data_IF_893093279787
#
_entry.id   IF_893093279787
#
_cell.length_a   1.000
_cell.length_b   1.000
_cell.length_c   1.000
_cell.angle_alpha   90.00
_cell.angle_beta   90.00
_cell.angle_gamma   90.00
#
_symmetry.space_group_name_H-M   'P 1'
#
loop_
_entity.id
_entity.type
_entity.pdbx_description
1 polymer ?
#
# COMPACT_ATOMS: atom_id res chain seq x y z
N UNK A 1 -17.37 -26.02 2.13
CA UNK A 1 -16.87 -24.65 2.82
C UNK A 1 -17.47 -24.75 3.88
N UNK A 2 -16.15 -23.92 4.58
CA UNK A 2 -16.43 -23.72 6.71
C UNK A 2 -17.99 -22.02 6.44
N UNK A 3 -18.20 -22.63 7.62
CA UNK A 3 -19.27 -21.55 8.22
C UNK A 3 -18.69 -20.00 7.99
N UNK A 4 -17.78 -19.67 8.35
CA UNK A 4 -16.90 -18.05 7.77
C UNK A 4 -16.76 -18.00 6.26
N UNK A 5 -16.88 -19.17 5.24
CA UNK A 5 -16.65 -18.81 4.01
C UNK A 5 -17.91 -18.48 3.55
N UNK A 6 -18.53 -19.46 3.84
CA UNK A 6 -20.05 -18.87 3.23
C UNK A 6 -20.49 -17.55 3.74
N UNK A 7 -20.65 -17.65 5.29
CA UNK A 7 -20.54 -15.88 5.35
C UNK A 7 -20.26 -14.60 4.54
N UNK A 8 -18.83 -15.00 4.37
CA UNK A 8 -17.84 -14.16 3.76
C UNK A 8 -18.46 -13.60 2.18
N UNK A 9 -19.23 -15.27 1.35
CA UNK A 9 -19.33 -15.42 0.29
C UNK A 9 -21.15 -14.16 0.21
N UNK A 10 -22.03 -14.92 1.40
CA UNK A 10 -22.99 -13.70 1.25
C UNK A 10 -23.06 -12.30 1.35
N UNK A 11 -22.19 -12.29 2.63
CA UNK A 11 -21.74 -10.83 2.19
C UNK A 11 -21.35 -10.35 0.84
N UNK A 12 -20.54 -10.48 0.03
CA UNK A 12 -20.53 -10.07 -1.37
C UNK A 12 -21.33 -10.32 -1.93
N UNK A 13 -22.61 -10.59 -1.50
CA UNK A 13 -23.65 -10.90 -2.73
C UNK A 13 -22.91 -12.39 -3.97
N UNK A 14 -22.55 -13.28 -2.92
CA UNK A 14 -22.48 -14.45 -3.98
C UNK A 14 -21.49 -14.58 -5.27
N UNK A 15 -20.94 -13.44 -5.51
CA UNK A 15 -19.63 -13.17 -6.62
C UNK A 15 -18.47 -14.02 -6.12
N UNK A 16 -17.93 -14.41 -7.32
CA UNK A 16 -16.60 -14.10 -6.91
C UNK A 16 -15.48 -13.28 -6.05
N UNK A 17 -14.68 -13.95 -5.28
CA UNK A 17 -14.41 -13.23 -4.40
C UNK A 17 -13.22 -11.78 -5.45
N UNK A 18 -12.82 -10.64 -5.53
CA UNK A 18 -11.91 -9.92 -5.63
C UNK A 18 -10.59 -9.95 -4.92
N UNK A 19 -9.37 -10.60 -5.66
CA UNK A 19 -8.66 -10.87 -5.49
C UNK A 19 -7.40 -10.09 -5.22
N UNK A 20 -7.16 -9.72 -3.77
CA UNK A 20 -5.66 -9.17 -3.47
C UNK A 20 -4.22 -8.67 -4.70
N UNK A 21 -3.59 -7.62 -4.87
CA UNK A 21 -2.46 -7.46 -5.48
C UNK A 21 -1.56 -6.87 -4.53
N UNK A 22 -0.55 -6.63 -4.82
CA UNK A 22 0.74 -6.15 -4.13
C UNK A 22 0.37 -4.76 -3.40
N UNK A 23 -0.71 -3.82 -4.36
CA UNK A 23 -0.93 -2.62 -4.05
C UNK A 23 -2.21 -2.66 -3.40
N UNK A 24 -2.84 -3.30 -3.24
CA UNK A 24 -4.27 -3.27 -2.11
C UNK A 24 -3.90 -4.57 -1.43
N UNK A 25 -2.91 -5.32 -0.95
CA UNK A 25 -2.11 -5.54 0.50
C UNK A 25 -1.40 -4.40 0.83
N UNK A 26 -0.69 -3.84 0.64
CA UNK A 26 0.21 -2.66 1.18
C UNK A 26 -0.63 -1.41 1.65
N UNK A 27 -1.75 -1.47 0.80
CA UNK A 27 -3.16 -0.53 1.61
C UNK A 27 -3.41 -0.63 2.50
N UNK A 28 -3.18 -2.34 3.01
CA UNK A 28 -3.93 -2.76 4.33
C UNK A 28 -3.23 -2.00 5.52
N UNK A 29 -1.98 -1.56 5.22
CA UNK A 29 -0.92 -1.02 6.23
C UNK A 29 -1.63 0.34 6.52
N UNK A 30 -2.45 1.30 5.28
CA UNK A 30 -2.75 2.44 5.34
C UNK A 30 -3.26 2.77 6.34
N UNK A 31 -4.56 1.93 6.76
CA UNK A 31 -5.35 2.68 8.01
C UNK A 31 -5.59 0.95 8.68
N UNK A 32 -4.28 0.64 9.45
CA UNK A 32 -4.72 -0.26 10.38
C UNK A 32 -5.55 0.11 11.87
N UNK A 33 -7.14 -0.57 11.68
CA UNK A 33 -7.89 -0.54 12.63
C UNK A 33 -8.84 0.04 12.37
N UNK A 34 -9.77 0.02 10.89
CA UNK A 34 -11.00 -0.05 10.32
C UNK A 34 -11.77 -1.20 10.18
N UNK A 35 -12.43 -1.42 10.96
CA UNK A 35 -12.96 -2.45 10.75
C UNK A 35 -14.54 -2.62 9.61
N UNK A 36 -14.78 -2.17 8.74
CA UNK A 36 -15.06 -2.01 7.86
C UNK A 36 -14.55 -2.27 6.59
N UNK A 37 -13.27 -1.95 6.46
CA UNK A 37 -12.62 -2.07 5.71
C UNK A 37 -11.63 -3.24 5.54
N UNK A 38 -11.80 -4.22 7.02
CA UNK A 38 -10.85 -5.56 7.50
C UNK A 38 -11.98 -6.69 6.88
N UNK A 39 -13.30 -6.28 6.98
CA UNK A 39 -14.57 -7.13 6.63
C UNK A 39 -14.76 -7.04 4.82
N UNK A 40 -14.83 -5.91 4.45
CA UNK A 40 -14.80 -5.93 2.42
C UNK A 40 -13.60 -6.58 2.38
N UNK A 41 -12.36 -6.20 2.89
CA UNK A 41 -11.51 -7.29 2.19
C UNK A 41 -11.05 -8.48 2.21
N UNK A 42 -11.73 -8.90 3.51
CA UNK A 42 -11.88 -10.27 4.26
C UNK A 42 -12.65 -11.23 2.91
N UNK A 43 -14.05 -10.36 2.88
CA UNK A 43 -14.96 -11.26 1.86
C UNK A 43 -14.46 -11.20 0.31
N UNK A 44 -13.66 -9.89 0.04
CA UNK A 44 -12.90 -9.68 -1.19
C UNK A 44 -14.06 -9.00 -1.95
N UNK A 45 -14.74 -8.25 -1.53
CA UNK A 45 -15.89 -7.38 -1.86
C UNK A 45 -15.26 -6.55 -2.74
N UNK A 46 -16.80 -6.43 -3.73
CA UNK A 46 -16.15 -5.30 -4.98
C UNK A 46 -16.07 -3.73 -4.74
N UNK A 47 -15.10 -3.25 -3.72
CA UNK A 47 -15.33 -2.08 -3.30
C UNK A 47 -15.70 -1.00 -4.27
N UNK A 48 -15.20 -0.77 -5.63
CA UNK A 48 -15.30 -0.22 -6.72
C UNK A 48 -16.76 -0.09 -7.12
N UNK A 49 -17.01 -0.94 -7.02
CA UNK A 49 -18.50 -0.89 -7.60
C UNK A 49 -19.61 -0.76 -6.19
N UNK A 50 -19.42 -1.16 -4.76
CA UNK A 50 -19.94 -0.45 -3.63
C UNK A 50 -19.58 0.84 -3.85
N UNK A 51 -18.59 1.84 -3.92
CA UNK A 51 -18.49 2.98 -3.74
C UNK A 51 -19.60 3.80 -5.27
N UNK A 52 -19.57 3.29 -6.42
CA UNK A 52 -20.38 3.81 -7.70
C UNK A 52 -21.64 3.69 -6.74
N UNK A 53 -22.31 2.48 -6.08
CA UNK A 53 -23.39 2.76 -6.27
C UNK A 53 -23.99 3.33 -4.56
N UNK A 54 -23.37 3.52 -3.88
CA UNK A 54 -23.83 4.52 -2.71
C UNK A 54 -23.59 5.81 -3.55
N UNK A 55 -22.74 6.36 -4.47
CA UNK A 55 -22.68 7.52 -5.26
C UNK A 55 -22.18 8.44 -5.27
N UNK A 56 -20.92 7.52 -4.78
CA UNK A 56 -19.36 7.76 -4.21
C UNK A 56 -18.19 7.73 -5.04
N UNK A 57 -18.42 7.33 -6.10
CA UNK A 57 -16.95 6.85 -6.68
C UNK A 57 -15.56 7.12 -6.41
N UNK A 58 -14.71 6.15 -6.21
CA UNK A 58 -13.26 6.45 -6.47
C UNK A 58 -12.21 6.26 -7.79
N UNK A 59 -12.26 7.54 -7.84
CA UNK A 59 -11.33 7.84 -9.14
C UNK A 59 -9.80 7.04 -8.95
N UNK A 60 -9.78 5.80 -8.79
CA UNK A 60 -8.22 5.60 -8.52
C UNK A 60 -7.83 5.09 -10.25
N UNK A 61 -6.77 5.40 -10.60
CA UNK A 61 -6.35 5.01 -11.89
C UNK A 61 -4.71 5.80 -11.71
N UNK A 62 -3.57 5.35 -12.22
CA UNK A 62 -2.71 5.58 -13.13
C UNK A 62 -3.19 6.48 -14.39
N UNK A 63 -2.24 7.69 -14.99
CA UNK A 63 -2.49 7.95 -16.06
C UNK A 63 -1.88 6.82 -16.97
N UNK A 64 -2.14 6.76 -18.20
CA UNK A 64 -1.46 6.12 -19.47
C UNK A 64 -0.07 6.29 -19.54
N UNK A 65 0.17 7.77 -19.61
CA UNK A 65 1.50 8.62 -20.04
C UNK A 65 2.14 7.94 -18.40
N UNK A 66 2.24 8.15 -17.47
CA UNK A 66 2.43 7.19 -15.83
C UNK A 66 3.02 6.02 -16.23
N UNK A 67 2.16 5.30 -16.79
CA UNK A 67 2.31 3.69 -16.68
C UNK A 67 3.59 3.58 -18.12
N UNK A 68 3.31 4.44 -18.85
CA UNK A 68 4.23 4.21 -20.50
C UNK A 68 5.85 4.57 -19.81
N UNK A 69 5.49 5.87 -18.62
CA UNK A 69 7.42 6.19 -18.44
C UNK A 69 7.71 5.74 -17.61
N UNK A 70 7.01 4.69 -16.34
CA UNK A 70 7.59 3.66 -15.55
C UNK A 70 7.67 2.75 -16.10
N UNK A 71 7.25 1.93 -17.40
CA UNK A 71 8.06 0.90 -18.25
C UNK A 71 8.61 1.10 -19.09
N UNK A 72 9.15 2.43 -19.23
CA UNK A 72 10.62 2.85 -20.39
C UNK A 72 11.62 3.15 -18.89
N UNK A 73 11.05 3.82 -18.16
CA UNK A 73 12.48 4.10 -16.77
C UNK A 73 13.01 2.54 -16.69
N UNK A 74 12.14 1.77 -16.18
CA UNK A 74 12.54 0.04 -15.93
C UNK A 74 13.24 -0.06 -16.89
N UNK A 75 12.41 -0.64 -18.00
CA UNK A 75 13.42 -0.88 -19.41
C UNK A 75 14.91 -0.87 -19.42
N UNK A 76 14.98 0.74 -19.55
CA UNK A 76 16.04 1.61 -19.19
C UNK A 76 17.04 0.65 -18.14
N UNK A 77 16.58 0.96 -16.96
CA UNK A 77 17.43 0.06 -15.47
C UNK A 77 17.69 -1.43 -15.80
N UNK A 78 17.01 -1.79 -16.41
CA UNK A 78 17.28 -3.45 -16.38
C UNK A 78 18.09 -3.54 -18.01
N UNK A 79 18.44 -2.93 -18.68
CA UNK A 79 19.36 -2.65 -19.93
C UNK A 79 20.54 -3.48 -19.68
N UNK A 80 21.51 -4.47 -20.64
CA UNK A 80 22.41 -5.08 -20.68
C UNK A 80 22.53 -5.93 -19.69
N UNK A 81 21.58 -6.60 -19.42
CA UNK A 81 21.35 -7.95 -18.08
C UNK A 81 21.06 -7.51 -16.70
N UNK A 82 21.05 -5.87 -16.83
CA UNK A 82 20.74 -5.65 -15.65
C UNK A 82 22.71 -5.31 -14.60
N UNK A 83 23.66 -4.63 -15.70
CA UNK A 83 24.46 -4.33 -14.99
C UNK A 83 24.77 -3.07 -14.82
N UNK A 84 24.00 -1.96 -14.92
CA UNK A 84 24.06 -0.54 -14.31
C UNK A 84 23.11 -0.81 -12.88
N UNK A 85 22.25 -1.78 -12.94
CA UNK A 85 21.09 -1.91 -12.04
C UNK A 85 22.53 -2.83 -10.97
N UNK A 86 22.88 -3.65 -11.11
CA UNK A 86 23.92 -4.77 -10.14
C UNK A 86 25.05 -3.69 -9.40
N UNK A 87 25.36 -2.62 -10.08
CA UNK A 87 26.33 -1.39 -10.03
C UNK A 87 25.86 -0.73 -8.60
N UNK A 88 24.89 -0.53 -9.00
CA UNK A 88 23.96 0.58 -8.41
C UNK A 88 23.60 0.07 -7.16
N UNK A 89 23.04 -1.09 -6.44
CA UNK A 89 22.89 -1.95 -5.49
C UNK A 89 23.73 -2.41 -4.85
N UNK A 90 25.15 -2.72 -5.80
CA UNK A 90 26.08 -2.60 -4.53
C UNK A 90 26.99 -1.51 -4.11
N UNK A 91 27.43 -1.07 -4.85
CA UNK A 91 27.54 0.23 -4.56
C UNK A 91 26.39 0.68 -3.03
N UNK A 92 25.16 1.02 -2.94
CA UNK A 92 24.51 1.48 -1.97
C UNK A 92 24.90 0.53 -0.56
N UNK A 93 24.78 -0.94 -1.31
CA UNK A 93 25.10 -1.89 -0.19
C UNK A 93 26.36 -1.92 0.55
N UNK A 94 27.49 -1.55 -0.09
CA UNK A 94 29.30 -1.10 0.23
C UNK A 94 29.43 -2.37 -0.35
N UNK A 95 29.17 -3.53 -1.52
CA UNK A 95 29.64 -4.42 -1.33
C UNK A 95 30.99 -4.35 -2.82
N UNK A 96 31.27 -5.05 -3.57
CA UNK A 96 32.04 -5.16 -4.69
C UNK A 96 31.31 -5.55 -5.75
N UNK A 97 30.91 -5.60 -6.61
CA UNK A 97 30.16 -6.07 -7.91
C UNK A 97 31.11 -6.50 -9.11
N UNK A 98 32.32 -6.75 -8.91
CA UNK A 98 33.09 -6.60 -9.95
C UNK A 98 33.13 -8.81 -10.36
N UNK A 99 32.02 -9.24 -9.72
CA UNK A 99 32.13 -10.89 -10.00
C UNK A 99 31.71 -10.56 -10.76
N UNK A 100 30.76 -12.08 -11.94
CA UNK A 100 29.96 -12.76 -12.58
C UNK A 100 28.51 -12.53 -11.56
N UNK A 101 27.62 -12.26 -12.29
CA UNK A 101 26.35 -12.38 -11.80
C UNK A 101 25.39 -12.93 -12.88
N UNK A 102 24.38 -13.65 -12.19
CA UNK A 102 23.86 -14.22 -13.19
C UNK A 102 22.35 -13.29 -13.18
N UNK A 103 21.64 -13.42 -14.61
CA UNK A 103 20.35 -12.64 -14.50
C UNK A 103 19.40 -14.00 -15.18
N UNK A 104 18.32 -13.94 -14.64
CA UNK A 104 17.32 -14.76 -14.46
C UNK A 104 15.61 -14.22 -14.97
N UNK A 105 15.56 -13.99 -15.87
CA UNK A 105 13.98 -13.38 -16.68
C UNK A 105 12.68 -14.40 -15.84
N UNK A 106 12.19 -14.07 -14.81
CA UNK A 106 11.10 -15.13 -14.32
C UNK A 106 9.83 -14.68 -14.89
N UNK A 107 10.03 -13.51 -15.72
CA UNK A 107 8.66 -13.03 -16.45
C UNK A 107 8.48 -13.01 -17.65
N UNK A 108 9.29 -13.70 -18.55
CA UNK A 108 9.09 -13.44 -20.28
C UNK A 108 8.11 -14.24 -20.52
N UNK A 109 7.98 -15.17 -20.13
CA UNK A 109 6.83 -16.01 -20.24
C UNK A 109 4.86 -15.76 -20.64
N UNK A 110 5.02 -14.46 -19.62
CA UNK A 110 3.75 -13.48 -19.48
C UNK A 110 3.53 -12.21 -20.12
N UNK A 111 4.51 -12.08 -21.08
CA UNK A 111 4.49 -10.99 -22.03
C UNK A 111 3.76 -11.01 -23.41
N UNK A 112 2.58 -11.74 -22.96
CA UNK A 112 1.50 -11.58 -23.95
C UNK A 112 0.03 -11.85 -23.91
N UNK A 113 -0.76 -12.76 -23.74
CA UNK A 113 -2.03 -12.44 -23.15
C UNK A 113 -2.34 -12.61 -21.67
N UNK A 114 -3.06 -12.15 -20.62
CA UNK A 114 -2.76 -12.41 -19.60
C UNK A 114 -3.17 -13.58 -19.42
N UNK A 115 -1.77 -14.81 -18.27
CA UNK A 115 -2.04 -15.43 -17.88
C UNK A 115 -2.81 -16.30 -17.06
N UNK A 116 -3.17 -17.54 -18.00
CA UNK A 116 -3.85 -18.45 -16.85
C UNK A 116 -3.66 -18.70 -15.73
N UNK A 117 -4.67 -19.35 -14.98
CA UNK A 117 -4.18 -19.85 -13.67
C UNK A 117 -3.42 -20.88 -13.52
N UNK A 118 -2.98 -21.58 -14.66
CA UNK A 118 -1.67 -22.82 -15.07
C UNK A 118 -0.65 -21.91 -14.88
N UNK A 119 -0.84 -21.25 -16.37
CA UNK A 119 0.53 -20.43 -16.56
C UNK A 119 1.07 -19.64 -14.75
N UNK A 120 0.35 -18.99 -14.13
CA UNK A 120 0.40 -18.22 -13.02
C UNK A 120 0.93 -19.31 -11.71
N UNK A 121 0.18 -20.91 -11.76
CA UNK A 121 0.90 -21.35 -10.77
C UNK A 121 2.42 -22.05 -11.27
N UNK A 122 2.58 -22.08 -12.74
CA UNK A 122 3.56 -22.70 -13.22
C UNK A 122 5.38 -21.93 -12.56
N UNK A 123 4.66 -20.61 -13.16
CA UNK A 123 5.90 -19.30 -12.64
C UNK A 123 5.91 -18.96 -11.22
N UNK A 124 5.29 -19.23 -10.65
CA UNK A 124 5.48 -19.06 -9.20
C UNK A 124 6.01 -20.53 -8.70
N UNK A 125 5.89 -21.74 -9.49
CA UNK A 125 6.70 -22.59 -9.11
C UNK A 125 8.19 -22.59 -9.18
N UNK A 126 8.27 -21.97 -10.70
CA UNK A 126 9.45 -21.43 -11.17
C UNK A 126 10.31 -20.62 -10.13
N UNK A 127 9.74 -19.84 -9.51
CA UNK A 127 10.29 -18.24 -9.25
C UNK A 127 10.91 -18.99 -7.54
N UNK A 128 9.72 -19.80 -7.54
CA UNK A 128 10.02 -20.39 -5.31
C UNK A 128 11.44 -21.01 -5.96
N UNK A 129 11.40 -22.20 -6.76
CA UNK A 129 12.46 -23.15 -6.91
C UNK A 129 14.00 -22.29 -7.15
N UNK A 130 13.84 -21.01 -7.97
CA UNK A 130 15.01 -20.49 -8.52
C UNK A 130 15.60 -19.62 -7.08
N UNK A 131 14.34 -19.04 -5.86
CA UNK A 131 14.92 -18.27 -5.19
C UNK A 131 15.25 -19.09 -4.35
N UNK A 132 14.45 -20.05 -3.99
CA UNK A 132 15.00 -21.17 -2.77
C UNK A 132 16.65 -21.49 -3.15
N UNK A 133 17.00 -21.95 -4.59
CA UNK A 133 18.42 -22.33 -4.96
C UNK A 133 19.61 -21.09 -4.79
N UNK A 134 18.98 -19.68 -4.81
CA UNK A 134 19.95 -19.10 -4.96
C UNK A 134 20.24 -18.43 -3.41
N UNK A 135 19.84 -19.38 -2.00
CA UNK A 135 19.99 -18.69 -0.54
C UNK A 135 21.55 -18.89 -0.66
N UNK A 136 22.42 -18.46 0.05
CA UNK A 136 23.68 -18.24 0.01
C UNK A 136 23.74 -19.21 0.67
N UNK A 137 24.95 -20.01 0.51
CA UNK A 137 25.94 -21.11 0.59
C UNK A 137 26.66 -20.96 1.06
N UNK A 138 27.62 -19.98 0.67
CA UNK A 138 29.00 -19.65 0.90
C UNK A 138 29.25 -18.14 0.29
N UNK A 139 30.57 -17.33 1.14
CA UNK A 139 30.03 -15.91 0.64
C UNK A 139 30.68 -15.82 -0.36
N UNK A 140 31.44 -16.61 -1.13
CA UNK A 140 31.87 -16.11 -2.37
C UNK A 140 31.19 -16.57 -3.61
N UNK A 141 29.92 -16.94 -2.86
CA UNK A 141 28.82 -16.76 -4.28
C UNK A 141 28.45 -16.30 -5.43
N UNK A 142 28.26 -16.32 -6.53
CA UNK A 142 28.40 -15.26 -7.40
C UNK A 142 26.59 -14.09 -7.20
N UNK A 143 26.49 -13.34 -7.33
CA UNK A 143 25.29 -12.62 -7.48
C UNK A 143 24.07 -12.68 -8.21
N UNK A 144 23.12 -12.83 -8.33
CA UNK A 144 21.92 -13.63 -8.99
C UNK A 144 20.88 -12.67 -8.80
N UNK A 145 20.52 -11.90 -10.01
CA UNK A 145 19.59 -10.83 -10.52
C UNK A 145 18.11 -11.72 -10.94
N UNK A 146 17.32 -11.67 -9.66
CA UNK A 146 15.66 -12.26 -10.39
C UNK A 146 14.48 -11.12 -10.92
N UNK A 147 14.28 -11.15 -12.44
CA UNK A 147 13.68 -10.20 -12.92
C UNK A 147 11.93 -10.74 -12.99
N UNK A 148 11.09 -10.13 -12.14
CA UNK A 148 9.62 -10.32 -11.91
C UNK A 148 9.61 -11.47 -11.27
N UNK A 149 10.07 -12.20 -10.38
CA UNK A 149 9.68 -13.51 -9.91
C UNK A 149 8.60 -12.81 -9.12
N UNK A 150 7.80 -14.11 -9.22
CA UNK A 150 6.20 -14.58 -8.76
C UNK A 150 6.36 -14.99 -7.32
N UNK A 151 5.84 -14.20 -6.19
CA UNK A 151 6.06 -14.62 -4.96
C UNK A 151 4.58 -14.97 -4.72
N UNK A 152 4.22 -15.87 -3.56
CA UNK A 152 2.68 -15.95 -3.09
C UNK A 152 3.35 -15.33 -1.30
N UNK A 153 1.96 -14.93 -1.25
CA UNK A 153 1.07 -14.40 -0.05
C UNK A 153 0.01 -14.31 0.82
N UNK A 154 -0.53 -15.56 1.35
CA UNK A 154 -1.73 -15.72 2.22
C UNK A 154 -2.19 -14.27 3.01
N UNK A 155 -3.80 -13.81 2.33
CA UNK A 155 -4.04 -12.98 2.65
C UNK A 155 -5.36 -13.30 2.73
N UNK A 156 -6.13 -12.97 4.28
CA UNK A 156 -7.15 -13.13 4.49
C UNK A 156 -8.03 -14.67 3.85
N UNK A 157 -7.06 -15.70 3.63
CA UNK A 157 -7.01 -17.37 3.28
C UNK A 157 -7.52 -17.23 2.09
N UNK A 158 -7.20 -16.58 1.30
CA UNK A 158 -6.85 -16.05 -0.07
C UNK A 158 -5.02 -16.19 -0.69
N UNK A 159 -4.61 -17.06 -1.15
CA UNK A 159 -3.37 -16.62 -1.82
C UNK A 159 -3.04 -15.59 -2.85
N UNK A 160 -2.61 -14.77 -2.50
CA UNK A 160 -2.17 -13.34 -3.68
C UNK A 160 -0.77 -13.66 -4.12
N UNK A 161 -0.51 -13.42 -5.37
CA UNK A 161 0.31 -13.42 -6.33
C UNK A 161 1.12 -11.81 -6.13
N UNK A 162 2.55 -11.49 -6.41
CA UNK A 162 2.43 -10.72 -5.91
C UNK A 162 4.67 -10.70 -6.76
N UNK A 163 4.55 -9.45 -7.70
CA UNK A 163 5.58 -9.37 -8.66
C UNK A 163 6.50 -8.14 -7.77
N UNK A 164 7.24 -8.36 -7.88
CA UNK A 164 8.46 -7.21 -7.65
C UNK A 164 9.42 -6.62 -8.62
N UNK A 165 9.65 -5.77 -9.28
CA UNK A 165 9.70 -5.67 -10.07
C UNK A 165 11.53 -6.10 -10.36
N UNK A 166 12.31 -6.51 -8.89
CA UNK A 166 13.74 -7.35 -9.01
C UNK A 166 13.81 -7.76 -7.59
N UNK A 167 14.53 -8.87 -7.74
CA UNK A 167 14.96 -9.89 -6.26
C UNK A 167 16.84 -10.00 -6.09
N UNK A 168 17.12 -9.04 -5.94
CA UNK A 168 19.11 -9.62 -5.87
C UNK A 168 19.30 -10.29 -5.19
N UNK A 169 20.18 -11.82 -5.02
CA UNK A 169 20.67 -12.65 -4.08
C UNK A 169 21.96 -12.59 -3.76
N UNK A 170 22.35 -12.71 -2.58
CA UNK A 170 23.89 -13.40 -2.59
C UNK A 170 24.44 -11.67 -2.18
N UNK A 171 24.03 -10.50 -2.22
CA UNK A 171 24.65 -9.30 -1.97
C UNK A 171 24.79 -9.36 -0.78
N UNK A 172 25.71 -8.85 -0.05
CA UNK A 172 26.30 -9.31 1.39
C UNK A 172 25.48 -10.08 2.10
N UNK A 173 25.77 -11.22 1.36
CA UNK A 173 24.95 -12.54 1.60
C UNK A 173 23.53 -12.89 2.15
N UNK A 174 22.75 -12.00 1.52
CA UNK A 174 21.21 -11.60 1.60
C UNK A 174 20.75 -11.48 0.29
N UNK A 175 19.31 -11.12 0.52
CA UNK A 175 18.13 -11.17 -0.80
C UNK A 175 17.76 -9.73 -0.15
N UNK A 176 18.09 -8.65 -1.60
CA UNK A 176 17.35 -7.71 -1.48
C UNK A 176 16.40 -7.09 -2.18
N UNK A 177 15.12 -6.79 -2.56
CA UNK A 177 13.89 -6.30 -2.73
C UNK A 177 14.72 -4.86 -3.55
N UNK A 178 14.56 -5.07 -4.95
CA UNK A 178 14.56 -3.80 -6.05
C UNK A 178 13.39 -3.58 -6.02
N UNK A 179 12.89 -2.53 -5.86
CA UNK A 179 11.82 -1.46 -6.24
C UNK A 179 12.31 -0.38 -7.26
N UNK A 180 11.78 -0.38 -8.48
CA UNK A 180 12.29 0.84 -9.51
C UNK A 180 10.79 1.64 -9.54
N UNK A 181 11.12 2.68 -9.58
CA UNK A 181 9.95 3.70 -9.61
C UNK A 181 10.16 5.39 -10.56
N UNK A 182 9.35 5.83 -11.26
CA UNK A 182 9.90 6.16 -12.13
C UNK A 182 9.33 7.95 -11.77
N UNK A 183 9.44 7.98 -10.36
CA UNK A 183 9.13 9.22 -9.72
C UNK A 183 10.61 9.73 -9.67
N UNK A 184 10.82 11.19 -9.89
CA UNK A 184 12.15 12.36 -9.70
C UNK A 184 12.76 12.28 -8.45
N UNK A 185 13.87 12.06 -8.36
CA UNK A 185 14.92 12.20 -7.20
C UNK A 185 15.76 13.43 -7.69
N UNK A 186 14.90 14.71 -6.96
CA UNK A 186 15.45 15.86 -7.42
C UNK A 186 16.46 16.84 -5.93
N UNK A 187 17.63 16.69 -6.54
CA UNK A 187 18.74 17.36 -5.08
C UNK A 187 18.75 16.59 -3.86
N UNK A 188 18.88 14.95 -4.65
CA UNK A 188 19.11 14.03 -3.28
C UNK A 188 18.07 13.93 -2.69
N UNK A 189 16.62 14.53 -2.96
CA UNK A 189 15.40 14.33 -2.10
C UNK A 189 14.05 13.74 -3.25
N UNK A 190 13.72 12.69 -2.60
CA UNK A 190 12.25 12.20 -3.52
C UNK A 190 11.04 12.72 -2.59
N UNK A 191 9.91 12.94 -3.14
CA UNK A 191 8.54 12.96 -2.45
C UNK A 191 8.42 12.40 -1.26
N UNK A 192 8.28 12.29 -0.15
CA UNK A 192 8.27 11.41 1.18
C UNK A 192 7.15 10.75 1.01
N UNK A 193 5.57 11.33 0.35
CA UNK A 193 4.70 10.54 0.06
C UNK A 193 4.82 9.10 -0.73
N UNK A 194 5.54 9.45 -1.64
CA UNK A 194 5.90 8.36 -2.70
C UNK A 194 6.97 7.44 -2.52
N UNK A 195 8.02 7.86 -1.81
CA UNK A 195 8.62 6.85 -0.56
C UNK A 195 8.00 6.12 0.25
N UNK A 196 7.41 6.71 0.53
CA UNK A 196 6.14 5.88 2.06
C UNK A 196 5.57 4.68 1.07
N UNK A 197 5.12 5.15 0.05
CA UNK A 197 4.28 3.98 -0.64
C UNK A 197 4.51 3.41 -1.30
N UNK A 198 6.06 3.19 -1.78
CA UNK A 198 6.93 2.14 -2.59
C UNK A 198 7.84 1.50 -1.39
N UNK A 199 8.03 2.23 -0.52
CA UNK A 199 8.11 1.05 1.19
C UNK A 199 7.23 0.09 1.73
N UNK A 200 6.04 0.39 1.70
CA UNK A 200 4.57 0.00 2.03
C UNK A 200 4.71 -0.91 1.19
N UNK A 201 4.53 -0.87 -0.24
CA UNK A 201 5.02 -2.05 -1.05
C UNK A 201 5.87 -2.90 -1.04
N UNK A 202 7.31 -2.47 -0.94
CA UNK A 202 8.28 -3.47 -0.88
C UNK A 202 8.27 -4.11 0.45
N UNK A 203 7.85 -3.51 1.40
CA UNK A 203 7.08 -4.18 2.83
C UNK A 203 6.47 -5.77 2.35
N UNK A 204 5.70 -5.68 1.88
CA UNK A 204 4.87 -7.19 0.88
C UNK A 204 5.85 -8.12 0.37
N UNK A 205 6.87 -7.61 -0.55
CA UNK A 205 7.46 -8.00 -1.05
C UNK A 205 8.61 -9.11 -0.36
N UNK A 206 9.53 -8.16 0.69
CA UNK A 206 9.83 -8.64 1.81
C UNK A 206 9.64 -9.98 2.82
N UNK A 207 8.01 -8.95 2.85
CA UNK A 207 7.50 -10.53 3.83
C UNK A 207 7.18 -12.08 3.35
N UNK A 208 6.43 -11.48 1.90
CA UNK A 208 6.56 -12.85 0.80
C UNK A 208 7.68 -13.75 0.59
N UNK A 209 8.91 -13.32 0.10
CA UNK A 209 10.30 -13.43 -0.03
C UNK A 209 10.54 -14.39 1.60
N UNK A 210 10.33 -13.53 2.51
CA UNK A 210 10.48 -14.24 3.85
C UNK A 210 9.65 -15.55 4.09
N UNK A 211 8.83 -15.56 4.01
CA UNK A 211 7.33 -16.61 4.13
C UNK A 211 7.93 -17.92 2.93
N UNK A 212 8.00 -17.93 1.70
CA UNK A 212 9.06 -18.40 0.42
C UNK A 212 10.31 -19.30 1.60
N UNK A 213 11.14 -18.65 1.76
CA UNK A 213 12.41 -18.97 1.41
C UNK A 213 12.15 -19.72 3.12
N UNK A 214 11.54 -19.30 4.44
CA UNK A 214 10.81 -20.11 5.26
C UNK A 214 10.39 -21.11 5.33
N UNK A 215 9.10 -21.39 3.82
CA UNK A 215 8.82 -22.30 3.70
C UNK A 215 9.81 -23.93 2.67
N UNK A 216 10.69 -23.54 2.44
CA UNK A 216 12.29 -23.99 1.28
C UNK A 216 13.16 -24.65 2.98
N UNK A 217 12.90 -23.69 4.01
CA UNK A 217 13.69 -24.46 5.20
C UNK A 217 15.15 -23.62 5.26
N UNK A 218 15.11 -22.59 4.45
CA UNK A 218 15.86 -21.14 4.72
C UNK A 218 15.79 -20.68 5.87
N UNK A 219 16.58 -19.73 6.42
CA UNK A 219 16.43 -18.84 7.20
C UNK A 219 15.90 -17.54 6.65
N UNK A 220 14.40 -16.82 7.41
CA UNK A 220 13.99 -15.71 6.86
C UNK A 220 14.92 -14.35 7.09
N UNK A 221 15.47 -14.44 8.13
CA UNK A 221 16.51 -13.50 7.89
C UNK A 221 17.82 -13.13 7.49
N UNK A 222 17.79 -14.14 5.87
CA UNK A 222 18.36 -13.46 4.58
C UNK A 222 17.88 -13.26 3.78
N UNK A 223 16.55 -12.71 3.97
CA UNK A 223 16.05 -11.35 3.39
C UNK A 223 16.31 -10.15 4.37
N UNK A 224 16.90 -9.35 3.74
CA UNK A 224 17.19 -7.54 4.09
C UNK A 224 15.77 -7.05 4.22
N UNK A 225 15.72 -6.14 5.44
CA UNK A 225 14.63 -4.92 5.78
C UNK A 225 15.18 -4.25 4.97
N UNK A 226 16.57 -3.20 4.17
CA UNK A 226 16.62 -2.79 3.44
C UNK A 226 16.57 -3.18 1.81
N UNK A 227 15.52 -1.99 1.23
CA UNK A 227 14.91 -2.27 0.39
C UNK A 227 16.10 -1.43 -0.74
N UNK A 228 16.59 -2.13 -1.62
CA UNK A 228 16.84 -1.02 -2.96
C UNK A 228 15.73 0.24 -3.57
N UNK A 229 15.94 1.14 -3.51
CA UNK A 229 14.50 1.90 -4.58
C UNK A 229 15.66 2.76 -5.56
N UNK A 230 14.99 2.26 -7.16
CA UNK A 230 15.82 3.01 -7.84
C UNK A 230 14.72 3.97 -8.63
N UNK A 231 15.24 4.65 -8.65
CA UNK A 231 14.56 6.34 -9.37
C UNK A 231 15.07 7.10 -9.96
N UNK A 232 14.89 7.55 -11.42
CA UNK A 232 15.77 8.88 -11.80
C UNK A 232 15.88 9.66 -11.41
N UNK A 233 17.26 10.40 -11.51
CA UNK A 233 17.71 11.37 -11.01
C UNK A 233 17.61 12.85 -11.38
N UNK A 234 17.01 13.99 -11.17
CA UNK A 234 15.94 15.23 -11.24
C UNK A 234 15.07 14.52 -12.64
N UNK A 235 14.86 15.79 -13.94
CA UNK A 235 13.91 15.21 -14.49
C UNK A 235 15.65 14.26 -15.64
N UNK A 236 16.52 13.71 -16.15
CA UNK A 236 16.94 12.88 -16.45
C UNK A 236 16.90 11.68 -16.16
N UNK A 237 16.94 10.46 -17.20
CA UNK A 237 16.39 9.38 -16.94
C UNK A 237 17.46 8.19 -16.28
N UNK A 238 18.40 9.07 -15.82
CA UNK A 238 19.73 8.90 -14.99
C UNK A 238 19.22 7.79 -13.78
N UNK A 239 19.70 6.32 -13.57
CA UNK A 239 19.10 5.85 -12.54
C UNK A 239 20.22 6.57 -11.42
N UNK A 240 19.04 6.60 -10.20
CA UNK A 240 19.94 6.39 -8.96
C UNK A 240 19.13 5.67 -7.90
N UNK A 241 20.58 5.10 -6.86
CA UNK A 241 19.35 4.07 -6.05
C UNK A 241 20.20 4.56 -4.52
N UNK A 242 18.59 4.29 -3.50
CA UNK A 242 18.89 4.40 -2.25
C UNK A 242 18.14 3.38 -1.48
N UNK A 243 19.02 3.15 0.18
CA UNK A 243 18.19 2.32 1.07
C UNK A 243 16.91 2.50 1.45
N UNK A 244 15.85 1.92 1.61
CA UNK A 244 14.64 2.02 2.29
C UNK A 244 14.47 1.11 3.29
N UNK A 245 14.65 1.50 4.86
CA UNK A 245 14.26 0.37 5.65
C UNK A 245 12.59 0.28 5.95
N UNK A 246 12.31 -0.84 5.91
CA UNK A 246 11.06 -1.12 5.72
C UNK A 246 10.53 -1.64 6.64
N UNK A 247 11.65 -2.13 7.85
CA UNK A 247 10.94 -2.80 9.51
C UNK A 247 9.87 -2.18 9.96
N UNK A 248 9.54 -1.03 9.74
CA UNK A 248 8.26 -0.48 10.50
C UNK A 248 7.44 -1.02 9.66
N UNK A 249 6.95 -0.78 8.69
CA UNK A 249 6.17 -1.50 7.64
C UNK A 249 5.98 -2.88 7.84
N UNK A 250 6.64 -3.10 7.77
CA UNK A 250 6.80 -5.31 8.23
C UNK A 250 5.90 -5.29 9.26
N UNK A 251 5.99 -4.82 10.70
CA UNK A 251 5.45 -5.10 11.98
C UNK A 251 4.33 -4.76 11.60
N UNK A 252 3.57 -3.33 10.97
CA UNK A 252 1.86 -2.91 10.97
C UNK A 252 1.47 -4.00 9.77
N UNK A 253 2.57 -4.26 8.23
CA UNK A 253 1.53 -5.29 7.55
C UNK A 253 1.33 -6.52 8.36
N UNK A 254 2.57 -7.24 9.12
CA UNK A 254 1.95 -8.62 9.69
C UNK A 254 0.67 -8.46 10.85
N UNK A 255 0.61 -7.57 11.85
CA UNK A 255 -0.69 -7.25 12.40
C UNK A 255 -2.01 -6.90 11.53
N UNK A 256 -1.99 -6.47 10.63
CA UNK A 256 -2.96 -6.54 9.71
C UNK A 256 -3.35 -8.10 9.50
N UNK A 257 -2.32 -8.86 8.73
CA UNK A 257 -2.50 -10.30 8.31
C UNK A 257 -3.32 -10.65 9.54
N UNK A 258 -2.45 -10.60 10.58
CA UNK A 258 -3.11 -11.52 12.00
C UNK A 258 -4.32 -10.92 12.45
N UNK A 259 -4.87 -9.70 12.27
CA UNK A 259 -6.00 -9.17 12.52
C UNK A 259 -7.02 -9.85 11.53
N UNK A 260 -6.98 -9.97 9.76
CA UNK A 260 -7.67 -10.70 8.83
C UNK A 260 -7.72 -12.20 8.98
N UNK A 261 -6.25 -13.02 9.87
CA UNK A 261 -6.49 -14.48 10.20
C UNK A 261 -7.75 -14.23 10.81
N UNK A 262 -8.07 -13.49 11.89
CA UNK A 262 -9.62 -13.84 12.96
C UNK A 262 -10.36 -13.04 12.73
N UNK A 263 -11.08 -13.17 11.12
CA UNK A 263 -11.73 -13.19 10.41
C UNK A 263 -13.52 -13.25 10.84
N UNK A 264 -13.48 -14.69 11.61
CA UNK A 264 -14.49 -14.60 12.53
C UNK A 264 -14.96 -14.14 13.78
N UNK A 265 -13.74 -12.83 14.49
CA UNK A 265 -14.00 -11.86 15.24
C UNK A 265 -14.58 -11.24 14.78
N UNK A 266 -14.26 -10.78 13.63
CA UNK A 266 -14.81 -9.40 12.75
C UNK A 266 -16.44 -9.93 12.26
N UNK A 267 -17.07 -10.99 12.00
CA UNK A 267 -17.70 -11.89 11.39
C UNK A 267 -19.17 -11.47 12.73
N UNK A 268 -18.91 -11.67 13.81
CA UNK A 268 -19.14 -12.04 15.05
C UNK A 268 -19.93 -10.96 15.51
N UNK A 269 -18.99 -9.88 15.05
CA UNK A 269 -19.96 -8.95 15.68
C UNK A 269 -20.80 -7.74 14.35
N UNK A 270 -20.75 -8.20 13.14
CA UNK A 270 -21.57 -7.93 11.98
C UNK A 270 -23.21 -8.34 12.42
N UNK A 271 -24.10 -6.79 12.04
CA UNK A 271 -25.79 -7.24 11.83
C UNK A 271 -25.99 -8.31 11.27
N UNK A 272 -26.87 -9.20 11.83
CA UNK A 272 -27.30 -10.31 10.84
C UNK A 272 -27.46 -10.57 9.12
N UNK A 273 -27.97 -9.05 9.37
CA UNK A 273 -28.52 -8.38 7.42
C UNK A 273 -27.08 -7.84 6.56
N UNK A 274 -26.04 -8.01 7.39
CA UNK A 274 -24.97 -7.30 6.78
C UNK A 274 -24.45 -7.55 5.74
N UNK A 275 -24.29 -6.86 4.47
CA UNK A 275 -24.46 -6.79 2.80
C UNK A 275 -23.67 -6.23 2.51
N UNK A 276 -22.89 -6.60 1.53
CA UNK A 276 -21.60 -5.63 0.90
C UNK A 276 -21.76 -6.32 -0.95
N UNK A 277 -23.21 -6.36 -0.90
CA UNK A 277 -22.96 -6.51 -2.36
C UNK A 277 -23.61 -5.96 -3.11
N UNK A 278 -22.96 -5.15 -4.46
CA UNK A 278 -23.71 -4.06 -5.39
C UNK A 278 -24.57 -4.12 -5.67
N UNK A 279 -25.26 -5.15 -5.92
CA UNK A 279 -26.89 -5.26 -6.66
C UNK A 279 -27.90 -4.64 -5.35
N UNK A 280 -27.74 -4.45 -4.79
CA UNK A 280 -28.44 -4.48 -3.49
C UNK A 280 -29.15 -2.78 -3.73
N UNK A 281 -30.06 -2.62 -3.10
CA UNK A 281 -30.98 -0.79 -3.00
C UNK A 281 -30.15 0.07 -2.30
N UNK A 282 -29.41 1.17 -2.92
CA UNK A 282 -28.48 2.03 -2.36
C UNK A 282 -28.69 2.67 -0.98
N UNK A 283 -29.91 2.59 -0.70
CA UNK A 283 -30.35 3.26 0.89
C UNK A 283 -29.75 1.85 2.02
N UNK A 284 -30.62 1.11 1.36
CA UNK A 284 -29.89 -0.26 2.47
C UNK A 284 -28.56 -0.96 2.19
N UNK A 285 -27.94 -0.38 0.86
CA UNK A 285 -26.51 -0.73 0.78
C UNK A 285 -25.55 0.32 1.55
N UNK A 286 -26.23 1.54 2.01
CA UNK A 286 -25.28 2.70 2.54
C UNK A 286 -25.64 2.33 4.05
N UNK A 287 -26.62 1.75 4.26
CA UNK A 287 -27.33 1.26 6.17
C UNK A 287 -26.31 0.56 6.27
N UNK A 288 -26.06 -0.65 5.58
CA UNK A 288 -25.28 -1.95 5.70
C UNK A 288 -23.95 -1.55 6.10
N UNK A 289 -23.24 -0.58 5.13
CA UNK A 289 -22.11 -0.25 5.26
C UNK A 289 -21.53 0.76 6.38
N UNK A 290 -22.40 1.37 6.67
CA UNK A 290 -22.68 2.65 7.88
C UNK A 290 -23.06 1.94 8.81
N UNK A 291 -23.21 0.49 9.55
CA UNK A 291 -23.73 -0.49 10.38
C UNK A 291 -22.23 -0.83 11.45
N UNK A 292 -21.12 -0.64 10.16
CA UNK A 292 -19.88 -1.29 10.60
C UNK A 292 -18.74 -0.03 10.86
N UNK A 293 -18.11 0.17 11.73
CA UNK A 293 -17.26 1.61 12.37
C UNK A 293 -16.12 1.40 10.65
N UNK A 294 -16.31 2.81 10.63
CA UNK A 294 -15.43 3.12 10.29
C UNK A 294 -14.47 4.09 10.30
N UNK A 295 -13.40 3.88 9.90
CA UNK A 295 -11.90 4.95 10.81
C UNK A 295 -11.66 5.24 9.38
N UNK A 296 -11.83 6.30 8.83
CA UNK A 296 -11.36 7.96 8.16
C UNK A 296 -10.10 8.13 8.58
N UNK A 297 -9.23 8.44 7.61
CA UNK A 297 -8.14 9.13 7.37
C UNK A 297 -7.91 9.63 6.07
N UNK A 298 -7.10 10.91 6.07
CA UNK A 298 -6.75 11.23 4.74
C UNK A 298 -5.88 10.34 3.78
N UNK A 299 -5.24 9.42 4.42
CA UNK A 299 -4.73 8.82 3.82
C UNK A 299 -5.42 7.72 3.16
N UNK A 300 -6.37 7.28 3.22
CA UNK A 300 -7.49 6.52 3.01
C UNK A 300 -7.64 6.74 1.40
N UNK A 301 -7.60 8.17 0.68
CA UNK A 301 -8.21 8.59 -0.31
C UNK A 301 -6.79 8.36 -1.45
N UNK A 302 -5.69 7.92 -0.92
CA UNK A 302 -4.70 7.36 -1.94
C UNK A 302 -4.77 5.37 -2.03
N UNK A 303 -6.05 5.12 -0.73
CA UNK A 303 -5.94 3.55 -0.65
C UNK A 303 -6.99 2.83 -0.44
N UNK A 304 -7.76 4.12 -0.36
CA UNK A 304 -8.89 2.31 -0.28
C UNK A 304 -10.22 3.14 -0.98
N UNK A 305 -11.20 2.39 -1.89
CA UNK A 305 -11.73 2.96 -2.85
C UNK A 305 -12.70 3.31 -2.11
N UNK A 306 -13.65 3.37 -0.77
CA UNK A 306 -14.40 3.77 -0.61
C UNK A 306 -14.53 4.88 0.77
N UNK A 307 -13.33 5.50 0.27
CA UNK A 307 -12.72 6.78 1.59
C UNK A 307 -13.03 7.91 0.94
N UNK A 308 -14.01 8.38 -0.41
CA UNK A 308 -14.64 9.39 -0.23
C UNK A 308 -16.33 9.19 0.37
N UNK A 309 -17.19 8.08 0.41
CA UNK A 309 -18.09 7.95 1.22
C UNK A 309 -17.87 8.02 2.90
N UNK A 310 -16.82 7.21 3.20
CA UNK A 310 -16.34 7.37 4.79
C UNK A 310 -15.90 8.73 5.05
N UNK A 311 -15.47 9.83 4.29
CA UNK A 311 -15.18 11.13 4.42
C UNK A 311 -16.04 11.77 4.37
N UNK A 312 -17.81 11.96 3.38
CA UNK A 312 -18.68 12.21 3.60
C UNK A 312 -19.49 11.87 5.30
N UNK A 313 -19.46 10.42 5.29
CA UNK A 313 -19.59 10.44 6.75
C UNK A 313 -19.20 11.17 8.12
N UNK A 314 -17.61 11.49 8.02
CA UNK A 314 -16.87 11.75 8.93
C UNK A 314 -16.81 13.42 8.49
N UNK A 315 -17.53 14.13 7.71
CA UNK A 315 -17.24 15.55 7.49
C UNK A 315 -17.46 16.29 8.59
N UNK A 316 -18.08 16.67 9.24
CA UNK A 316 -18.62 17.30 10.59
C UNK A 316 -17.43 16.99 11.61
N UNK A 317 -16.50 15.73 11.56
CA UNK A 317 -15.29 15.65 12.54
C UNK A 317 -14.45 16.47 12.18
N UNK A 318 -13.17 16.85 13.15
CA UNK A 318 -11.49 17.09 12.63
C UNK A 318 -10.92 16.23 12.71
N UNK A 319 -11.83 15.08 12.84
CA UNK A 319 -10.72 13.64 12.89
C UNK A 319 -10.46 13.31 10.84
N UNK A 320 -11.08 13.50 10.22
CA UNK A 320 -11.60 13.39 9.09
C UNK A 320 -10.09 14.53 8.25
N UNK A 321 -9.54 15.24 9.00
CA UNK A 321 -8.40 16.02 8.67
C UNK A 321 -7.41 15.83 8.91
N UNK A 322 -7.32 14.74 9.42
CA UNK A 322 -5.75 14.34 10.18
C UNK A 322 -5.13 14.64 11.39
N UNK A 323 -4.47 13.73 12.04
CA UNK A 323 -4.19 14.20 13.76
C UNK A 323 -2.95 15.38 13.52
N UNK A 324 -2.31 15.19 12.77
CA UNK A 324 -1.53 16.83 12.87
C UNK A 324 -2.47 18.17 13.18
N UNK A 325 -3.44 17.53 11.96
CA UNK A 325 -4.60 19.11 11.75
C UNK A 325 -5.38 18.94 13.46
N UNK A 326 -5.81 18.03 13.36
CA UNK A 326 -6.80 17.81 14.62
C UNK A 326 -5.97 18.14 15.76
N UNK A 327 -4.95 17.98 15.98
CA UNK A 327 -4.19 18.64 17.05
C UNK A 327 -3.43 20.38 16.59
N UNK A 328 -3.42 20.69 15.80
CA UNK A 328 -2.95 22.42 15.65
C UNK A 328 -4.30 22.79 15.71
N UNK A 329 -5.67 22.74 16.19
CA UNK A 329 -7.01 22.64 16.21
C UNK A 329 -7.16 22.43 17.67
N UNK A 330 -6.30 22.43 18.77
CA UNK A 330 -6.36 22.01 19.75
C UNK A 330 -7.11 20.60 20.72
N UNK A 331 -7.07 19.92 19.51
CA UNK A 331 -7.96 18.53 19.60
C UNK A 331 -9.45 19.05 19.76
N UNK A 332 -10.01 19.75 18.99
CA UNK A 332 -11.49 19.68 19.04
C UNK A 332 -12.17 18.72 18.43
N UNK A 333 -13.30 18.50 18.96
CA UNK A 333 -13.79 16.74 18.12
C UNK A 333 -14.34 17.45 16.95
N UNK A 334 -15.10 18.59 16.57
CA UNK A 334 -16.31 18.92 15.69
C UNK A 334 -15.71 19.90 14.39
N UNK A 335 -15.45 20.19 13.49
CA UNK A 335 -15.72 21.07 13.02
C UNK A 335 -16.99 22.24 13.71
N UNK A 336 -17.53 22.21 13.85
CA UNK A 336 -18.67 23.30 14.50
C UNK A 336 -17.80 24.40 15.62
N UNK A 337 -17.26 23.44 16.30
CA UNK A 337 -16.73 23.69 17.41
C UNK A 337 -15.69 24.69 17.26
N UNK A 338 -14.90 23.94 16.34
CA UNK A 338 -13.75 24.73 15.68
C UNK A 338 -13.62 26.32 15.18
N UNK A 339 -15.41 26.19 14.24
CA UNK A 339 -16.14 27.25 13.74
C UNK A 339 -16.16 28.47 14.51
N UNK A 340 -16.82 27.89 15.79
CA UNK A 340 -17.62 28.61 16.95
C UNK A 340 -16.18 29.39 17.68
N UNK A 341 -15.17 28.50 17.51
CA UNK A 341 -13.92 29.29 18.35
C UNK A 341 -13.37 30.01 17.87
N UNK A 342 -13.35 30.21 16.44
CA UNK A 342 -12.87 31.16 15.65
C UNK A 342 -13.55 32.36 15.22
N UNK A 343 -15.06 32.05 15.49
CA UNK A 343 -16.10 33.05 15.57
C UNK A 343 -15.36 33.87 17.21
N UNK A 344 -15.42 33.23 17.88
CA UNK A 344 -14.79 33.92 19.07
C UNK A 344 -16.75 33.47 20.00
N UNK A 345 -17.83 32.98 19.49
CA UNK A 345 -18.99 32.46 19.96
C UNK A 345 -18.81 31.73 21.28
N UNK A 346 -17.69 30.71 21.02
CA UNK A 346 -17.39 29.61 21.97
C UNK A 346 -15.64 30.28 22.48
N UNK A 347 -15.55 30.29 24.20
CA UNK A 347 -14.41 30.54 24.69
C UNK A 347 -13.40 29.42 24.65
N UNK A 348 -14.05 28.15 24.30
CA UNK A 348 -13.17 27.18 24.51
C UNK A 348 -13.09 26.54 25.99
N UNK A 349 -11.96 24.99 26.04
CA UNK A 349 -11.72 24.44 27.39
C UNK A 349 -10.57 25.36 27.77
N UNK A 350 -10.01 25.24 28.67
CA UNK A 350 -8.71 25.75 29.36
C UNK A 350 -7.47 25.29 28.47
N UNK A 351 -7.65 23.91 28.36
CA UNK A 351 -6.30 23.65 27.00
C UNK A 351 -6.41 23.78 25.66
N UNK A 352 -7.49 24.56 25.40
CA UNK A 352 -7.61 25.22 23.89
C UNK A 352 -7.52 26.60 23.80
N UNK A 353 -7.26 27.44 24.70
CA UNK A 353 -6.97 28.69 25.28
C UNK A 353 -6.33 29.49 23.48
N UNK A 354 -5.16 28.60 23.17
CA UNK A 354 -3.77 28.90 22.53
C UNK A 354 -4.89 28.39 20.84
N UNK A 355 -5.13 27.59 20.84
CA UNK A 355 -5.54 27.42 19.17
C UNK A 355 -6.63 28.62 18.96
N UNK A 356 -7.85 28.40 20.45
CA UNK A 356 -8.86 29.56 19.60
C UNK A 356 -8.44 30.70 19.55
N UNK A 357 -7.37 31.29 20.30
CA UNK A 357 -6.44 32.52 19.88
C UNK A 357 -6.36 32.79 18.39
N UNK A 358 -5.14 31.58 18.04
CA UNK A 358 -4.50 31.52 16.61
C UNK A 358 -5.95 31.93 15.87
N UNK A 359 -7.20 31.04 16.17
CA UNK A 359 -8.28 30.53 15.08
C UNK A 359 -8.94 31.90 14.89
N UNK A 360 -8.93 32.14 16.33
CA UNK A 360 -9.47 33.87 15.58
C UNK A 360 -8.69 34.97 15.01
N UNK A 361 -7.35 35.06 15.26
CA UNK A 361 -6.21 35.73 14.51
C UNK A 361 -6.49 35.07 13.25
N UNK A 362 -6.46 34.13 12.53
CA UNK A 362 -6.81 33.63 11.55
C UNK A 362 -8.02 33.65 10.67
N UNK A 363 -9.43 34.30 11.41
CA UNK A 363 -10.59 34.32 10.74
C UNK A 363 -10.31 35.74 10.67
N UNK A 364 -10.01 36.75 11.21
CA UNK A 364 -9.99 38.28 10.87
C UNK A 364 -8.92 38.35 9.38
N UNK A 365 -7.91 37.53 9.82
CA UNK A 365 -6.88 37.62 8.35
C UNK A 365 -7.58 37.45 7.58
N UNK A 366 -8.62 36.26 7.70
CA UNK A 366 -9.22 36.17 6.15
C UNK A 366 -10.48 36.78 5.63
N UNK A 367 -11.12 37.20 7.20
CA UNK A 367 -12.10 38.42 6.67
C UNK A 367 -11.14 40.00 5.99
N UNK A 368 -10.18 40.26 6.27
CA UNK A 368 -9.51 41.30 5.98
C UNK A 368 -9.22 41.13 4.40
N UNK A 369 -8.53 40.64 3.96
CA UNK A 369 -8.29 39.63 2.81
C UNK A 369 -9.66 39.72 1.73
N UNK A 370 -10.91 38.62 2.32
CA UNK A 370 -11.76 38.71 1.64
C UNK A 370 -12.78 40.40 1.24
N UNK A 371 -11.95 41.11 1.86
CA UNK A 371 -12.66 42.65 2.17
C UNK A 371 -11.85 43.31 1.00
N UNK A 372 -10.61 43.18 0.93
CA UNK A 372 -9.68 43.97 0.23
C UNK A 372 -9.42 43.19 -1.26
N UNK A 373 -10.70 42.25 -1.86
CA UNK A 373 -10.57 42.20 -2.92
C UNK A 373 -11.76 42.45 -4.03
N UNK A 374 -10.99 43.11 -5.32
CA UNK A 374 -12.37 44.15 -5.80
C UNK A 374 -13.18 42.82 -6.20
N UNK A 375 -14.31 43.29 -6.67
CA UNK A 375 -15.58 42.61 -7.00
C UNK A 375 -15.31 42.18 -8.43
#
# INVERSE_FOLDING_TARGET
>A
MTSTARRLAEIRGGGAPRRHNARTTAALTGNPGCDRRAVLDSAGADKPGLAERVGFPARFGQSRFAITRGNAFEALVKADGGAELLRLVAERLGVDSTGPATWTDLGAEDRGDPPDATAQFGRAARSRAALAAAAPVGADDPAALFDHPLLGLDVAGQRVHLEPDLVAARLAGRFHVVEIKSFPVIDGQADPGKVAAAAIQSAVYVLALRELLAAEGHDAALVSSDVVLVCPRDFANRPVASLVDVRKQLLVLRRQLDRMARVDDLLARLPADFTADPSTDPERLRRSLTSVPARYAPDCLAACELAYFCRHETRAETAALGRPVREALGGVATVAEVLALAAGSDPGAPGQAEAAALLRAAARLRADALAGQPA
#
